data_IF_038373209738
#
_entry.id   IF_038373209738
#
_cell.length_a   1.000
_cell.length_b   1.000
_cell.length_c   1.000
_cell.angle_alpha   90.00
_cell.angle_beta   90.00
_cell.angle_gamma   90.00
#
_symmetry.space_group_name_H-M   'P 1'
#
loop_
_entity.id
_entity.type
_entity.pdbx_description
1 polymer ?
#
# COMPACT_ATOMS: atom_id res chain seq x y z
N UNK A 1 21.65 1.43 6.23
CA UNK A 1 20.44 1.49 5.27
C UNK A 1 19.26 2.73 5.40
N UNK A 2 19.24 3.46 4.32
CA UNK A 2 18.30 4.92 4.52
C UNK A 2 16.62 4.09 4.30
N UNK A 3 16.26 4.12 5.74
CA UNK A 3 14.52 4.58 5.39
C UNK A 3 14.04 5.46 5.30
N UNK A 4 12.86 5.17 4.02
CA UNK A 4 12.15 6.34 3.57
C UNK A 4 10.56 5.97 4.01
N UNK A 5 9.70 6.58 4.80
CA UNK A 5 8.30 5.91 5.18
C UNK A 5 7.95 6.81 3.63
N UNK A 6 7.04 5.96 2.83
CA UNK A 6 6.08 6.64 2.06
C UNK A 6 4.26 6.07 2.31
N UNK A 7 3.64 7.02 1.71
CA UNK A 7 2.14 7.09 1.85
C UNK A 7 2.06 7.20 0.01
N UNK A 8 0.75 6.18 -0.14
CA UNK A 8 0.49 6.03 -1.01
C UNK A 8 -0.82 6.76 -1.43
N UNK A 9 -1.36 7.77 -2.29
CA UNK A 9 -2.47 8.35 -2.31
C UNK A 9 -2.95 7.47 -3.65
N UNK A 10 -3.99 6.54 -3.75
CA UNK A 10 -4.26 6.36 -4.40
C UNK A 10 -4.15 4.90 -4.82
N UNK A 11 -5.09 3.71 -4.65
CA UNK A 11 -4.46 2.28 -5.09
C UNK A 11 -5.61 1.97 -6.24
N UNK A 12 -5.77 2.93 -7.15
CA UNK A 12 -6.38 2.66 -8.61
C UNK A 12 -5.50 1.62 -9.42
N UNK A 13 -5.82 1.68 -10.89
CA UNK A 13 -5.02 0.94 -11.91
C UNK A 13 -3.35 0.80 -11.67
N UNK A 14 -2.99 2.94 -11.72
CA UNK A 14 -1.53 2.63 -11.59
C UNK A 14 -0.98 2.72 -9.82
N UNK A 15 -1.50 3.24 -9.35
CA UNK A 15 -1.18 2.92 -7.63
C UNK A 15 -1.16 0.87 -7.65
N UNK A 16 -1.79 0.43 -7.92
CA UNK A 16 -2.14 -1.28 -8.48
C UNK A 16 -0.77 -1.10 -8.73
N UNK A 17 -0.68 -0.82 -9.80
CA UNK A 17 0.89 -1.48 -10.64
C UNK A 17 2.14 -0.91 -9.97
N UNK A 18 1.80 0.09 -9.36
CA UNK A 18 2.97 0.36 -8.29
C UNK A 18 3.16 -0.42 -7.00
N UNK A 19 2.09 -0.58 -6.42
CA UNK A 19 2.70 -1.44 -5.23
C UNK A 19 3.15 -3.30 -5.63
N UNK A 20 2.78 -3.11 -6.74
CA UNK A 20 2.74 -4.59 -7.53
C UNK A 20 4.95 -5.02 -7.47
N UNK A 21 5.05 -3.68 -8.37
CA UNK A 21 6.52 -3.25 -8.30
C UNK A 21 7.47 -3.26 -7.26
N UNK A 22 7.05 -2.41 -6.50
CA UNK A 22 7.66 -2.34 -5.02
C UNK A 22 7.73 -3.69 -4.15
N UNK A 23 6.66 -4.25 -4.09
CA UNK A 23 6.98 -5.67 -3.29
C UNK A 23 7.66 -6.70 -4.31
N UNK A 24 7.64 -6.44 -5.46
CA UNK A 24 8.70 -7.75 -6.66
C UNK A 24 10.51 -6.80 -6.79
N UNK A 25 9.94 -5.70 -6.39
CA UNK A 25 11.52 -4.76 -6.47
C UNK A 25 12.04 -4.76 -5.32
N UNK A 26 11.23 -4.72 -4.12
CA UNK A 26 12.20 -4.05 -2.69
C UNK A 26 13.32 -4.29 -2.17
N UNK A 27 13.79 -5.75 -2.42
CA UNK A 27 15.02 -6.06 -1.74
C UNK A 27 16.00 -5.88 -3.07
N UNK A 28 16.01 -5.75 -3.76
CA UNK A 28 16.72 -5.44 -5.36
C UNK A 28 17.37 -4.04 -5.32
N UNK A 29 16.02 -3.27 -5.06
CA UNK A 29 16.65 -1.40 -4.72
C UNK A 29 17.78 -1.31 -3.30
N UNK A 30 16.84 -1.91 -2.38
CA UNK A 30 17.35 -1.78 -1.20
C UNK A 30 18.85 -2.12 -1.01
N UNK A 31 19.18 -3.41 -1.67
CA UNK A 31 20.51 -3.67 -1.77
C UNK A 31 21.22 -3.05 -2.85
N UNK A 32 20.91 -2.45 -3.70
CA UNK A 32 21.57 -1.45 -4.62
C UNK A 32 21.72 -0.45 -4.41
N UNK A 33 20.95 0.47 -3.92
CA UNK A 33 21.05 2.16 -3.24
C UNK A 33 21.11 1.89 -1.89
N UNK A 34 20.87 0.88 -1.12
CA UNK A 34 21.01 1.45 -0.18
C UNK A 34 19.92 2.24 1.03
N UNK A 35 19.01 1.96 -0.07
CA UNK A 35 17.40 2.99 0.29
C UNK A 35 16.32 1.84 0.29
N UNK A 36 15.79 1.98 1.60
CA UNK A 36 15.07 1.22 1.60
C UNK A 36 13.17 1.97 1.70
N UNK A 37 12.26 1.65 0.61
CA UNK A 37 10.90 2.54 0.98
C UNK A 37 10.31 1.72 1.56
N UNK A 38 9.82 2.45 2.45
CA UNK A 38 8.26 1.91 3.79
C UNK A 38 7.54 2.50 3.61
N UNK A 39 5.91 1.69 3.05
CA UNK A 39 4.72 1.65 2.67
C UNK A 39 4.22 1.60 4.10
N UNK A 40 3.94 3.02 4.66
CA UNK A 40 3.24 3.18 5.98
C UNK A 40 1.97 2.92 5.87
N UNK A 41 1.30 3.77 4.52
CA UNK A 41 0.09 3.75 4.51
C UNK A 41 -0.32 3.99 2.96
N UNK A 42 -1.39 3.14 2.41
CA UNK A 42 -2.38 3.51 1.01
C UNK A 42 -3.36 4.10 1.53
N UNK A 43 -4.02 4.49 0.44
CA UNK A 43 -5.28 5.11 0.53
C UNK A 43 -5.89 4.87 -0.62
N UNK A 44 -7.11 5.00 -0.44
CA UNK A 44 -8.26 5.04 -1.63
C UNK A 44 -9.41 6.48 -1.63
N UNK A 45 -10.90 6.29 -2.05
CA UNK A 45 -11.60 6.94 -2.52
C UNK A 45 -11.98 6.86 -0.73
N UNK A 46 -12.11 5.76 -0.12
CA UNK A 46 -13.37 5.55 1.17
C UNK A 46 -12.49 5.48 2.14
N UNK A 47 -11.12 4.60 2.43
CA UNK A 47 -10.49 4.13 3.17
C UNK A 47 -8.86 4.74 3.21
N UNK A 48 -8.39 4.32 4.32
CA UNK A 48 -6.84 4.46 4.35
C UNK A 48 -6.14 3.16 4.90
N UNK A 49 -5.72 2.31 4.36
CA UNK A 49 -4.99 1.07 5.47
C UNK A 49 -3.53 1.49 5.92
N UNK A 50 -3.15 2.12 7.05
CA UNK A 50 -2.20 2.18 8.19
C UNK A 50 -1.60 1.67 8.81
N UNK A 51 -0.13 1.31 8.67
CA UNK A 51 0.32 0.67 9.41
C UNK A 51 1.75 1.45 10.04
N UNK A 52 2.01 1.98 11.54
CA UNK A 52 3.37 2.84 11.32
C UNK A 52 4.72 2.22 10.95
N UNK A 53 4.92 0.54 11.40
CA UNK A 53 5.83 -0.06 11.50
C UNK A 53 6.09 -0.25 9.85
N UNK A 54 5.40 -0.42 8.79
CA UNK A 54 5.05 -0.65 7.57
C UNK A 54 4.55 -1.78 7.13
N UNK A 55 3.26 -1.57 6.40
CA UNK A 55 2.89 -2.56 5.75
C UNK A 55 3.54 -3.47 5.13
N UNK A 56 3.23 -4.83 5.37
CA UNK A 56 3.62 -6.35 4.68
C UNK A 56 3.65 -6.57 2.99
N UNK A 57 3.93 -6.74 2.62
CA UNK A 57 4.07 -6.85 0.89
C UNK A 57 2.71 -7.89 1.05
N UNK A 58 2.13 -8.90 1.94
CA UNK A 58 1.04 -9.66 2.05
C UNK A 58 -0.39 -7.91 1.83
N UNK A 59 -0.21 -7.32 2.98
CA UNK A 59 -0.83 -6.36 3.21
C UNK A 59 -1.53 -5.61 1.96
N UNK A 60 0.10 -5.09 1.13
CA UNK A 60 0.02 -4.21 -0.11
C UNK A 60 -0.54 -5.05 -1.37
N UNK A 61 -0.61 -6.22 -1.67
CA UNK A 61 -0.96 -7.35 -2.30
C UNK A 61 -2.80 -7.59 -2.19
N UNK A 62 -2.98 -7.30 -0.55
CA UNK A 62 -4.61 -7.69 -0.27
C UNK A 62 -5.00 -6.29 -0.29
N UNK A 63 -4.39 -5.66 -0.29
CA UNK A 63 -4.80 -3.91 -0.37
C UNK A 63 -5.34 -3.78 -2.40
N UNK A 64 -4.63 -4.03 -3.01
CA UNK A 64 -4.48 -4.44 -4.75
C UNK A 64 -5.46 -5.63 -4.88
N UNK A 65 -5.88 -6.87 -4.46
CA UNK A 65 -6.91 -7.53 -4.62
C UNK A 65 -8.06 -6.94 -4.47
N UNK A 66 -8.18 -6.49 -3.07
CA UNK A 66 -9.48 -5.38 -2.77
C UNK A 66 -9.66 -4.23 -3.91
N UNK A 67 -8.68 -3.92 -4.05
CA UNK A 67 -9.25 -3.16 -5.65
C UNK A 67 -9.62 -3.56 -6.51
N UNK A 68 -9.40 -4.54 -7.16
CA UNK A 68 -10.00 -5.33 -8.04
C UNK A 68 -11.32 -5.82 -8.26
N UNK A 69 -11.67 -6.17 -6.92
CA UNK A 69 -13.05 -6.85 -6.25
C UNK A 69 -13.87 -5.56 -6.28
N UNK A 70 -13.54 -4.27 -6.48
CA UNK A 70 -14.06 -2.79 -6.13
C UNK A 70 -14.10 -2.64 -4.27
N UNK A 71 -13.88 -3.60 -3.59
CA UNK A 71 -13.87 -3.35 -2.19
C UNK A 71 -12.67 -1.61 -1.47
N UNK A 72 -13.21 -1.40 -0.53
CA UNK A 72 -12.05 -0.59 0.11
C UNK A 72 -10.79 -0.94 0.19
N UNK A 73 -9.51 -0.08 0.55
CA UNK A 73 -8.00 -0.75 1.05
C UNK A 73 -7.91 -1.38 2.22
N UNK A 74 -8.54 -0.77 3.18
CA UNK A 74 -8.80 -0.98 4.47
C UNK A 74 -9.80 -2.01 4.61
N UNK A 75 -9.22 -3.58 5.13
CA UNK A 75 -10.59 -4.52 5.53
C UNK A 75 -11.38 -3.94 6.24
N UNK A 76 -11.30 -3.51 8.00
CA UNK A 76 -11.74 -3.26 8.60
C UNK A 76 -12.76 -1.68 8.55
N UNK A 77 -12.90 -1.51 7.64
CA UNK A 77 -13.87 -0.16 6.72
C UNK A 77 -15.13 -0.91 7.12
N UNK A 78 -16.10 -0.65 8.44
CA UNK A 78 -17.51 -0.76 8.34
C UNK A 78 -18.24 0.61 8.25
N UNK A 79 -18.20 0.41 6.73
CA UNK A 79 -18.57 1.74 6.05
C UNK A 79 -20.16 1.97 6.97
N UNK A 80 -20.71 2.73 8.09
CA UNK A 80 -21.09 4.13 8.50
C UNK A 80 -21.36 4.98 7.65
N UNK A 81 -22.68 4.65 6.49
CA UNK A 81 -23.20 5.70 6.27
C UNK A 81 -23.43 7.08 6.75
N UNK A 82 -22.86 8.36 6.43
CA UNK A 82 -23.42 9.11 7.04
C UNK A 82 -24.62 9.26 6.65
N UNK A 83 -25.49 9.55 8.12
CA UNK A 83 -27.28 9.63 7.76
C UNK A 83 -27.50 10.89 7.34
#
# INVERSE_FOLDING_TARGET
MKEVAVVLFGVGGVGSALLRQIVNGRSAIATRNQIQFNIVAVTDRQTMLWEPTGLSDAQLLDAVAAKTQGLPVDPDYRGERPS
#
